data_IF_733740715292
#
_entry.id   IF_733740715292
#
_cell.length_a   1.000
_cell.length_b   1.000
_cell.length_c   1.000
_cell.angle_alpha   90.00
_cell.angle_beta   90.00
_cell.angle_gamma   90.00
#
_symmetry.space_group_name_H-M   'P 1'
#
loop_
_entity.id
_entity.type
_entity.pdbx_description
1 polymer ?
#
# COMPACT_ATOMS: atom_id res chain seq x y z
N UNK A 1 0.52 -5.74 -25.63
CA UNK A 1 -0.10 -4.40 -25.17
C UNK A 1 0.70 -3.93 -24.64
N UNK A 2 1.74 -2.76 -25.14
CA UNK A 2 2.95 -2.31 -24.07
C UNK A 2 1.93 -0.81 -23.70
N UNK A 3 2.23 -0.81 -22.40
CA UNK A 3 1.86 0.95 -21.94
C UNK A 3 2.78 1.25 -21.16
N UNK A 4 2.75 2.51 -20.95
CA UNK A 4 3.93 3.31 -20.18
C UNK A 4 3.39 4.15 -19.19
N UNK A 5 4.38 4.77 -18.46
CA UNK A 5 3.94 4.89 -16.85
C UNK A 5 4.67 6.14 -17.20
N UNK A 6 3.94 7.65 -16.11
CA UNK A 6 4.19 8.64 -16.34
C UNK A 6 4.56 9.14 -15.00
N UNK A 7 6.11 9.57 -14.75
CA UNK A 7 5.95 11.03 -13.21
C UNK A 7 5.42 12.12 -13.56
N UNK A 8 5.59 12.96 -12.28
CA UNK A 8 5.25 14.62 -12.33
C UNK A 8 6.18 15.15 -13.19
N UNK A 9 7.20 14.82 -14.02
CA UNK A 9 7.62 15.33 -14.52
C UNK A 9 7.37 15.12 -16.43
N UNK A 10 6.58 14.09 -16.20
CA UNK A 10 6.50 13.42 -17.59
C UNK A 10 8.01 12.14 -18.28
N UNK A 11 8.48 12.20 -17.19
CA UNK A 11 9.59 10.99 -18.01
C UNK A 11 8.71 9.86 -17.45
N UNK A 12 9.29 8.80 -18.46
CA UNK A 12 8.81 7.46 -18.62
C UNK A 12 9.42 6.69 -16.76
N UNK A 13 8.52 5.91 -16.52
CA UNK A 13 9.37 5.20 -15.10
C UNK A 13 8.78 3.56 -15.62
N UNK A 14 9.89 3.25 -15.19
CA UNK A 14 9.91 1.54 -14.66
C UNK A 14 9.43 0.96 -13.62
N UNK A 15 9.31 -0.08 -13.30
CA UNK A 15 9.07 -0.68 -12.06
C UNK A 15 10.13 -0.37 -10.88
N UNK A 16 11.83 -0.65 -11.26
CA UNK A 16 12.74 -0.42 -10.89
C UNK A 16 12.92 1.35 -10.05
N UNK A 17 12.35 2.27 -10.77
CA UNK A 17 12.49 3.30 -10.76
C UNK A 17 11.71 3.87 -9.22
N UNK A 18 10.41 2.83 -9.29
CA UNK A 18 9.70 3.24 -8.51
C UNK A 18 10.26 2.93 -6.75
N UNK A 19 10.77 1.67 -6.89
CA UNK A 19 11.83 1.00 -6.12
C UNK A 19 12.68 2.43 -5.11
N UNK A 20 13.27 3.19 -5.64
CA UNK A 20 14.30 4.14 -5.33
C UNK A 20 13.92 5.83 -4.98
N UNK A 21 12.71 6.20 -5.60
CA UNK A 21 12.07 7.02 -5.82
C UNK A 21 11.16 7.70 -4.76
N UNK A 22 10.79 7.12 -3.88
CA UNK A 22 10.08 7.97 -2.94
C UNK A 22 10.14 8.80 -1.79
N UNK A 23 9.30 9.71 -1.36
CA UNK A 23 9.54 11.01 -1.08
C UNK A 23 9.96 10.77 1.08
N UNK A 24 10.18 9.28 1.24
CA UNK A 24 10.49 8.75 2.08
C UNK A 24 12.09 8.07 1.79
N UNK A 25 12.62 7.99 0.54
CA UNK A 25 13.77 7.69 0.26
C UNK A 25 14.89 7.78 0.97
N UNK A 26 15.15 7.83 2.11
CA UNK A 26 16.68 8.01 2.60
C UNK A 26 17.62 7.11 2.07
N UNK A 27 18.52 7.96 1.55
CA UNK A 27 19.76 7.05 0.87
C UNK A 27 20.10 5.88 2.12
N UNK A 28 20.56 4.33 1.55
CA UNK A 28 20.88 3.35 2.57
C UNK A 28 19.88 2.82 3.31
N UNK A 29 18.17 3.63 3.73
CA UNK A 29 17.17 2.93 4.68
C UNK A 29 16.49 2.63 4.00
N UNK A 30 15.48 1.50 4.80
CA UNK A 30 14.48 0.58 4.47
C UNK A 30 13.23 1.94 4.14
N UNK A 31 11.82 1.16 3.99
CA UNK A 31 10.76 1.97 3.92
C UNK A 31 10.26 1.85 5.18
N UNK A 32 10.81 1.12 5.72
CA UNK A 32 10.17 0.97 7.44
C UNK A 32 10.87 2.48 8.64
N UNK A 33 12.08 2.22 8.24
CA UNK A 33 13.60 3.43 8.81
C UNK A 33 12.73 4.93 8.44
N UNK A 34 12.71 4.80 7.29
CA UNK A 34 12.39 6.31 6.56
C UNK A 34 10.63 7.36 7.51
N UNK A 35 9.70 5.78 6.90
CA UNK A 35 8.42 6.08 7.54
C UNK A 35 8.40 6.31 8.98
N UNK A 36 9.31 5.75 9.65
CA UNK A 36 9.29 6.02 11.29
C UNK A 36 10.25 6.95 11.75
N UNK A 37 10.95 7.57 11.13
CA UNK A 37 11.33 8.95 10.80
C UNK A 37 10.82 9.99 10.76
N UNK A 38 9.84 9.94 9.79
CA UNK A 38 8.77 11.17 9.06
C UNK A 38 7.62 11.12 10.34
N UNK A 39 6.92 9.68 10.19
CA UNK A 39 6.27 9.57 10.98
C UNK A 39 5.75 9.02 12.82
N UNK A 40 6.74 8.37 12.72
CA UNK A 40 7.20 7.80 14.17
C UNK A 40 6.72 8.19 15.08
N UNK A 41 7.38 9.07 15.67
CA UNK A 41 6.98 10.58 16.99
C UNK A 41 5.43 10.94 16.83
N UNK A 42 5.01 11.35 15.61
CA UNK A 42 3.48 11.97 15.66
C UNK A 42 2.51 10.84 15.79
N UNK A 43 3.17 9.32 15.51
CA UNK A 43 1.76 8.33 15.43
C UNK A 43 2.35 7.16 16.45
N UNK A 44 3.68 7.46 17.43
CA UNK A 44 3.75 6.88 18.46
C UNK A 44 4.43 5.28 17.98
N UNK A 45 4.82 5.24 17.72
CA UNK A 45 5.25 4.08 16.27
C UNK A 45 6.93 4.08 15.93
N UNK A 46 7.18 2.52 16.14
CA UNK A 46 8.41 1.98 16.00
C UNK A 46 8.61 1.07 15.11
N UNK A 47 9.71 0.87 14.36
CA UNK A 47 10.10 -0.54 13.94
C UNK A 47 9.65 -1.20 15.02
N UNK A 48 9.58 -2.64 14.80
CA UNK A 48 9.21 -3.96 15.63
C UNK A 48 9.99 -4.81 16.19
N UNK A 49 11.02 -4.52 16.89
CA UNK A 49 12.36 -5.02 17.46
C UNK A 49 12.03 -6.62 17.17
N UNK A 50 10.81 -7.11 16.65
CA UNK A 50 11.11 -8.79 16.49
C UNK A 50 11.66 -8.57 14.73
N UNK A 51 11.64 -7.97 14.25
CA UNK A 51 12.22 -7.43 12.75
C UNK A 51 13.67 -7.84 12.71
N UNK A 52 14.57 -7.54 13.82
CA UNK A 52 15.85 -8.00 13.58
C UNK A 52 16.21 -9.04 13.73
N UNK A 53 15.47 -10.28 14.20
CA UNK A 53 15.30 -11.83 14.17
C UNK A 53 14.64 -12.76 13.46
N UNK A 54 13.40 -11.67 13.32
CA UNK A 54 12.23 -12.31 12.37
C UNK A 54 11.97 -11.52 11.45
N UNK A 55 12.38 -11.60 10.29
CA UNK A 55 11.75 -10.53 9.06
C UNK A 55 10.49 -10.57 8.50
N UNK A 56 9.67 -11.75 8.69
CA UNK A 56 8.44 -12.37 8.57
C UNK A 56 7.48 -11.03 9.82
N UNK A 57 7.76 -10.86 10.90
CA UNK A 57 7.26 -10.11 12.01
C UNK A 57 6.53 -8.69 11.73
N UNK A 58 5.46 -8.70 11.50
CA UNK A 58 4.84 -7.16 11.61
C UNK A 58 5.85 -6.04 11.91
N UNK A 59 5.69 -5.13 10.41
CA UNK A 59 6.34 -3.61 10.48
C UNK A 59 6.54 -3.17 11.72
N UNK A 60 5.83 -2.76 12.44
CA UNK A 60 6.01 -1.70 13.65
C UNK A 60 4.90 -2.39 14.77
N UNK A 61 5.45 -1.31 15.91
CA UNK A 61 5.17 -1.27 17.10
C UNK A 61 4.55 0.05 17.18
N UNK A 62 3.72 0.29 17.95
CA UNK A 62 2.53 1.12 18.57
C UNK A 62 3.16 1.24 20.15
N UNK A 63 3.89 2.05 20.18
CA UNK A 63 4.21 2.45 21.59
C UNK A 63 3.91 2.82 22.97
N UNK A 64 2.34 3.55 22.08
CA UNK A 64 1.32 4.26 23.19
C UNK A 64 0.32 2.68 23.86
N UNK A 65 0.35 2.01 22.68
CA UNK A 65 -1.13 1.23 22.89
C UNK A 65 -0.48 -0.38 23.13
N UNK A 66 1.05 -0.19 22.53
CA UNK A 66 1.70 -2.12 22.24
C UNK A 66 1.01 -2.70 21.22
N UNK A 67 0.03 -2.55 20.28
CA UNK A 67 -0.36 -2.92 19.22
C UNK A 67 1.00 -3.30 18.05
N UNK A 68 0.27 -4.24 17.53
CA UNK A 68 1.60 -4.24 15.99
C UNK A 68 1.04 -3.46 15.13
N UNK A 69 1.41 -3.06 14.44
CA UNK A 69 1.48 -2.32 12.60
C UNK A 69 1.71 -2.79 11.97
N UNK A 70 1.19 -2.75 10.54
CA UNK A 70 1.97 -3.28 9.64
C UNK A 70 1.75 -2.08 8.35
N UNK A 71 3.24 -2.11 7.49
CA UNK A 71 3.07 -0.81 7.05
C UNK A 71 3.15 -0.93 5.02
N UNK A 72 1.95 -0.94 4.37
CA UNK A 72 1.55 -1.30 3.14
C UNK A 72 2.03 0.26 2.28
N UNK A 73 3.41 0.42 1.76
CA UNK A 73 3.66 1.31 0.78
C UNK A 73 3.42 1.40 -0.28
N UNK A 74 2.44 1.86 -1.14
CA UNK A 74 2.06 2.66 -2.42
C UNK A 74 2.22 3.49 -3.16
N UNK A 75 3.14 3.77 -4.21
CA UNK A 75 3.91 4.50 -5.07
C UNK A 75 3.32 4.55 -6.74
N UNK A 76 2.34 3.16 -6.67
CA UNK A 76 1.68 3.46 -7.78
C UNK A 76 0.04 3.57 -7.86
N UNK A 77 -0.61 4.34 -8.30
CA UNK A 77 -2.40 4.80 -8.51
C UNK A 77 -2.82 3.12 -9.07
N UNK A 78 -3.84 2.38 -8.70
CA UNK A 78 -4.50 1.52 -9.35
C UNK A 78 -5.12 2.22 -10.37
N UNK A 79 -4.10 2.26 -11.90
CA UNK A 79 -4.99 3.16 -12.64
C UNK A 79 -6.28 2.71 -13.43
N UNK A 80 -6.63 1.48 -13.31
CA UNK A 80 -7.49 1.03 -14.19
C UNK A 80 -9.01 0.86 -13.16
N UNK A 81 -8.90 1.72 -11.75
CA UNK A 81 -9.66 1.30 -10.72
C UNK A 81 -11.32 1.80 -11.14
N UNK A 82 -11.63 2.94 -11.79
CA UNK A 82 -12.08 3.32 -12.12
C UNK A 82 -13.00 2.56 -13.57
N UNK A 83 -12.18 2.08 -14.42
CA UNK A 83 -13.12 1.23 -15.40
C UNK A 83 -13.55 -0.17 -14.91
N UNK A 84 -12.66 -0.96 -13.88
CA UNK A 84 -12.71 -2.34 -13.62
C UNK A 84 -14.04 -2.56 -12.42
N UNK A 85 -13.71 -1.35 -11.53
CA UNK A 85 -14.25 -1.45 -10.16
C UNK A 85 -15.10 -0.06 -9.87
N UNK A 86 -15.11 0.87 -10.67
CA UNK A 86 -16.02 1.86 -9.88
C UNK A 86 -15.30 2.99 -9.26
N UNK A 87 -14.59 2.49 -9.18
CA UNK A 87 -13.43 3.28 -7.71
C UNK A 87 -12.62 4.74 -8.39
N UNK A 88 -12.92 5.30 -7.89
CA UNK A 88 -11.15 6.93 -8.06
C UNK A 88 -10.40 6.73 -8.16
N UNK A 89 -9.36 6.31 -9.31
CA UNK A 89 -7.81 5.62 -9.04
C UNK A 89 -7.31 6.63 -7.94
N UNK A 90 -7.56 8.31 -8.13
CA UNK A 90 -6.69 9.05 -7.19
C UNK A 90 -6.71 8.62 -5.50
N UNK A 91 -7.82 8.20 -4.96
CA UNK A 91 -7.86 7.27 -3.78
C UNK A 91 -7.80 5.86 -3.50
N UNK A 92 -7.65 4.93 -4.64
CA UNK A 92 -7.59 3.27 -4.72
C UNK A 92 -6.15 2.84 -4.64
N UNK A 93 -6.20 2.22 -3.13
CA UNK A 93 -5.23 1.75 -2.83
C UNK A 93 -5.33 -0.20 -2.88
N UNK A 94 -4.46 -0.96 -2.96
CA UNK A 94 -4.48 -2.26 -3.18
C UNK A 94 -4.38 -3.04 -1.85
N UNK A 95 -4.69 -4.04 -1.38
CA UNK A 95 -4.10 -4.67 0.16
C UNK A 95 -4.45 -6.32 -0.46
N UNK A 96 -3.13 -6.84 -0.08
CA UNK A 96 -3.12 -8.31 -0.94
C UNK A 96 -4.00 -9.59 0.17
N UNK A 97 -4.26 -10.32 -0.26
CA UNK A 97 -5.28 -11.17 -0.24
C UNK A 97 -5.02 -11.96 1.17
N UNK A 98 -3.47 -12.55 0.96
CA UNK A 98 -2.60 -13.53 1.17
C UNK A 98 -2.50 -12.54 3.02
N UNK A 99 -2.15 -10.96 3.37
CA UNK A 99 -1.83 -10.29 3.94
C UNK A 99 -3.13 -10.71 5.06
N UNK A 100 -4.33 -10.32 4.38
CA UNK A 100 -5.87 -10.89 4.76
C UNK A 100 -6.18 -11.93 6.13
N UNK A 101 -5.62 -13.13 5.16
CA UNK A 101 -5.76 -14.37 5.61
C UNK A 101 -4.41 -14.58 6.97
N UNK A 102 -3.79 -13.67 6.79
CA UNK A 102 -2.60 -14.07 7.77
C UNK A 102 -3.22 -13.27 9.04
N UNK A 103 -3.36 -11.96 8.70
CA UNK A 103 -3.31 -11.03 9.61
C UNK A 103 -5.09 -11.83 10.87
N UNK A 104 -5.79 -11.87 10.00
CA UNK A 104 -6.84 -12.66 10.26
C UNK A 104 -6.64 -14.14 11.58
N UNK A 105 -5.47 -14.47 10.91
CA UNK A 105 -5.45 -15.98 11.65
C UNK A 105 -4.30 -15.55 12.85
N UNK A 106 -3.42 -14.41 12.76
CA UNK A 106 -1.95 -14.24 13.92
C UNK A 106 -2.02 -13.49 14.42
N UNK A 107 -3.01 -12.18 14.07
CA UNK A 107 -2.65 -10.83 14.22
C UNK A 107 -4.09 -9.98 13.94
N UNK A 108 -5.03 -10.32 14.79
CA UNK A 108 -6.58 -9.82 14.60
C UNK A 108 -6.46 -8.48 15.18
N UNK A 109 -5.73 -8.23 15.99
CA UNK A 109 -5.81 -6.76 16.71
C UNK A 109 -4.47 -5.95 15.84
N UNK A 110 -4.26 -6.26 14.49
CA UNK A 110 -2.92 -5.72 13.95
C UNK A 110 -3.48 -4.22 13.07
N UNK A 111 -2.84 -3.45 13.34
CA UNK A 111 -2.76 -1.75 12.75
C UNK A 111 -2.56 -1.64 11.65
N UNK A 112 -3.36 -1.39 10.77
CA UNK A 112 -2.81 -1.02 9.06
C UNK A 112 -2.13 0.42 8.99
N UNK A 113 -0.90 0.29 8.63
CA UNK A 113 -0.89 1.94 7.62
C UNK A 113 -0.23 2.05 6.32
N UNK A 114 -1.31 2.50 5.43
CA UNK A 114 -1.11 2.73 3.99
C UNK A 114 -0.41 3.82 3.88
N UNK A 115 0.83 4.06 3.54
CA UNK A 115 1.49 4.79 3.23
C UNK A 115 1.89 5.22 1.61
N UNK A 116 1.52 6.18 1.38
CA UNK A 116 1.11 6.62 -0.17
C UNK A 116 1.68 7.43 -0.65
N UNK A 117 2.21 7.71 -1.86
CA UNK A 117 2.86 8.56 -2.42
C UNK A 117 3.19 8.01 -4.22
N UNK A 118 1.60 8.95 -4.39
CA UNK A 118 1.72 8.98 -6.23
C UNK A 118 3.03 9.43 -6.97
N UNK A 119 4.35 8.59 -7.04
CA UNK A 119 5.17 8.77 -7.87
C UNK A 119 4.92 8.89 -9.63
N UNK A 120 4.17 7.80 -9.56
CA UNK A 120 3.74 7.99 -11.13
C UNK A 120 2.42 8.12 -11.10
N UNK A 121 1.86 9.48 -12.22
CA UNK A 121 0.74 10.33 -11.92
C UNK A 121 -0.29 10.05 -13.71
N UNK A 122 0.24 9.15 -14.24
CA UNK A 122 -0.11 8.93 -15.50
C UNK A 122 -0.11 7.48 -15.53
N UNK A 123 -0.82 6.93 -16.59
CA UNK A 123 -1.17 5.43 -17.58
C UNK A 123 -1.32 5.74 -19.08
N UNK A 124 -0.23 5.46 -19.71
CA UNK A 124 -1.35 5.63 -21.14
C UNK A 124 -1.00 4.48 -21.95
N UNK A 125 -2.00 3.78 -22.52
CA UNK A 125 -1.72 3.05 -23.49
C UNK A 125 -2.30 3.08 -24.92
N UNK A 126 -2.33 2.37 -26.12
CA UNK A 126 -2.84 2.61 -26.99
C UNK A 126 -4.30 3.02 -27.33
N UNK A 127 -5.01 3.20 -26.12
CA UNK A 127 -6.20 2.99 -26.01
C UNK A 127 -6.87 3.78 -25.41
N UNK A 128 -6.43 4.37 -24.20
CA UNK A 128 -6.25 5.46 -23.04
C UNK A 128 -5.33 6.15 -22.08
N UNK A 129 -5.65 7.27 -22.05
CA UNK A 129 -4.85 8.29 -20.86
C UNK A 129 -5.28 7.80 -20.01
N UNK A 130 -4.72 7.74 -18.87
CA UNK A 130 -5.26 7.84 -17.31
C UNK A 130 -4.47 8.36 -16.63
N UNK A 131 -4.53 9.73 -15.48
CA UNK A 131 -3.88 10.33 -14.56
C UNK A 131 -4.37 11.10 -13.60
N UNK A 132 -3.67 11.01 -12.71
CA UNK A 132 -3.89 11.51 -10.81
C UNK A 132 -3.44 12.53 -10.45
N UNK A 133 -3.55 13.60 -9.68
CA UNK A 133 -3.09 14.61 -9.16
C UNK A 133 -2.01 13.43 -8.06
N UNK A 134 -0.40 13.81 -8.28
CA UNK A 134 0.57 13.35 -6.82
C UNK A 134 -0.45 13.74 -5.58
N UNK A 135 0.01 12.49 -4.71
CA UNK A 135 -0.73 12.25 -3.39
C UNK A 135 0.34 11.89 -2.76
N UNK A 136 0.55 12.61 -1.66
CA UNK A 136 1.30 11.76 -0.44
C UNK A 136 0.62 12.13 0.93
N UNK A 137 0.50 10.58 1.49
CA UNK A 137 -0.03 10.92 2.85
C UNK A 137 -0.21 9.54 3.59
N UNK A 138 -0.59 9.30 4.67
CA UNK A 138 -0.78 8.17 5.39
C UNK A 138 -2.09 7.77 5.70
N UNK A 139 -2.64 6.65 5.48
CA UNK A 139 -3.88 6.37 5.92
C UNK A 139 -4.08 5.17 6.48
N UNK A 140 -4.71 5.57 8.25
CA UNK A 140 -4.77 4.13 9.29
C UNK A 140 -5.69 3.68 9.21
N UNK A 141 -6.17 1.96 9.22
CA UNK A 141 -7.45 1.57 9.72
C UNK A 141 -7.12 0.43 10.80
N UNK A 142 -7.53 0.09 11.61
CA UNK A 142 -7.27 -1.09 12.44
C UNK A 142 -8.11 -2.47 11.96
N UNK A 143 -7.29 -3.41 11.93
CA UNK A 143 -7.86 -4.32 10.95
C UNK A 143 -9.34 -4.97 11.27
N UNK A 144 -9.51 -5.07 12.27
CA UNK A 144 -10.79 -5.04 12.62
C UNK A 144 -11.98 -4.58 11.46
N UNK A 145 -11.60 -3.34 11.67
CA UNK A 145 -12.33 -2.21 10.77
C UNK A 145 -12.08 -2.47 9.26
N UNK A 146 -11.00 -3.01 8.89
CA UNK A 146 -10.35 -3.09 7.45
C UNK A 146 -11.18 -4.29 7.30
N UNK A 147 -11.66 -5.35 7.83
CA UNK A 147 -11.72 -6.61 7.41
C UNK A 147 -13.20 -6.98 7.59
N UNK A 148 -14.20 -5.67 8.04
CA UNK A 148 -15.65 -5.67 7.36
C UNK A 148 -15.33 -4.93 6.37
N UNK A 149 -14.39 -3.54 5.80
CA UNK A 149 -14.50 -3.72 4.34
C UNK A 149 -14.05 -4.02 3.49
N UNK A 150 -12.95 -5.02 3.65
CA UNK A 150 -12.82 -6.46 2.90
C UNK A 150 -13.64 -7.24 2.43
N UNK A 151 -14.83 -7.13 2.75
CA UNK A 151 -16.04 -8.24 3.02
C UNK A 151 -17.40 -7.94 1.53
N UNK A 152 -16.86 -6.46 1.29
CA UNK A 152 -17.74 -5.63 0.41
C UNK A 152 -16.63 -5.46 -0.80
N UNK A 153 -15.18 -5.09 -0.72
CA UNK A 153 -14.51 -4.70 -1.48
C UNK A 153 -14.02 -5.86 -2.95
N UNK A 154 -14.10 -4.90 -4.02
CA UNK A 154 -13.67 -5.56 -4.90
C UNK A 154 -12.29 -6.63 -4.61
N UNK A 155 -12.04 -7.91 -5.57
CA UNK A 155 -10.93 -8.70 -5.03
C UNK A 155 -10.55 -8.55 -6.80
N UNK A 156 -9.22 -8.13 -7.26
CA UNK A 156 -8.49 -8.31 -8.07
C UNK A 156 -7.96 -9.64 -8.27
N UNK A 157 -8.06 -10.56 -8.92
CA UNK A 157 -7.33 -12.11 -9.22
C UNK A 157 -5.67 -11.36 -10.09
N UNK A 158 -4.77 -11.66 -10.04
CA UNK A 158 -3.78 -11.45 -10.90
C UNK A 158 -3.73 -12.56 -11.71
N UNK A 159 -4.14 -12.89 -13.23
CA UNK A 159 -4.30 -13.74 -13.95
C UNK A 159 -2.51 -14.41 -14.06
N UNK A 160 -1.88 -13.80 -14.16
CA UNK A 160 -0.21 -14.45 -14.26
C UNK A 160 0.30 -15.06 -13.21
N UNK A 161 -0.29 -15.19 -12.04
CA UNK A 161 -0.08 -15.55 -10.79
C UNK A 161 -0.85 -16.89 -10.44
N UNK A 162 -1.76 -17.58 -11.07
CA UNK A 162 -3.02 -18.69 -11.05
C UNK A 162 -1.98 -19.77 -10.50
N UNK A 163 -0.96 -19.86 -11.09
CA UNK A 163 -0.08 -21.38 -10.98
C UNK A 163 1.29 -20.83 -10.29
N UNK A 164 1.49 -19.58 -9.61
CA UNK A 164 2.54 -19.16 -8.91
C UNK A 164 2.80 -19.90 -7.25
N UNK A 165 3.78 -21.13 -7.12
CA UNK A 165 3.59 -21.66 -5.87
C UNK A 165 5.11 -21.16 -4.83
N UNK A 166 5.61 -20.24 -5.57
CA UNK A 166 6.11 -19.49 -4.67
C UNK A 166 5.71 -18.12 -3.40
N UNK A 167 4.83 -18.91 -3.35
CA UNK A 167 3.90 -17.56 -2.10
C UNK A 167 3.73 -16.63 -2.22
N UNK A 168 3.75 -15.91 -3.82
CA UNK A 168 3.14 -14.40 -4.09
C UNK A 168 1.91 -14.37 -3.89
N UNK A 169 1.17 -13.28 -3.61
CA UNK A 169 0.13 -12.78 -3.92
C UNK A 169 -0.82 -13.37 -4.69
N UNK A 170 -1.91 -14.05 -4.58
CA UNK A 170 -2.58 -14.36 -6.32
C UNK A 170 -3.94 -13.46 -6.42
N UNK A 171 -4.46 -12.17 -5.44
CA UNK A 171 -5.21 -11.13 -5.90
C UNK A 171 -4.91 -10.53 -4.79
N UNK A 172 -5.44 -9.31 -4.62
CA UNK A 172 -5.62 -8.14 -3.74
C UNK A 172 -6.87 -7.55 -3.89
N UNK A 173 -7.49 -7.23 -2.65
CA UNK A 173 -8.67 -5.98 -2.53
C UNK A 173 -8.47 -4.55 -3.15
N UNK A 174 -9.23 -4.31 -3.83
CA UNK A 174 -9.10 -2.65 -3.84
C UNK A 174 -10.04 -2.11 -3.19
N UNK A 175 -9.68 -1.10 -2.08
CA UNK A 175 -9.94 -0.10 -1.14
C UNK A 175 -9.68 1.48 -1.79
N UNK A 176 -10.78 2.06 -1.41
CA UNK A 176 -11.00 3.37 -1.49
C UNK A 176 -10.75 3.93 -0.09
N UNK A 177 -9.52 5.24 -0.24
CA UNK A 177 -8.96 5.69 1.49
C UNK A 177 -10.03 6.62 1.67
N UNK A 178 -11.06 7.44 0.54
CA UNK A 178 -12.10 8.08 1.07
C UNK A 178 -13.47 6.98 2.18
N UNK A 179 -13.11 5.57 1.76
CA UNK A 179 -13.79 5.57 2.89
C UNK A 179 -13.89 6.06 4.49
N UNK A 180 -14.96 6.20 5.35
CA UNK A 180 -15.11 6.49 6.32
C UNK A 180 -14.25 5.81 8.02
N UNK A 181 -14.02 4.75 7.24
CA UNK A 181 -13.47 3.75 8.09
C UNK A 181 -11.46 4.18 8.05
N UNK A 182 -11.34 4.39 7.19
CA UNK A 182 -9.89 5.14 7.26
C UNK A 182 -9.77 6.31 7.96
N UNK A 183 -8.39 6.85 8.45
CA UNK A 183 -7.91 7.93 9.05
C UNK A 183 -7.01 8.28 8.46
N UNK A 184 -7.18 9.96 7.95
CA UNK A 184 -5.76 10.28 7.40
C UNK A 184 -4.85 10.77 8.61
N UNK A 185 -3.98 10.24 8.68
CA UNK A 185 -2.59 10.45 9.41
C UNK A 185 -1.74 11.25 9.12
N UNK A 186 -0.94 12.56 9.68
CA UNK A 186 -0.06 13.49 8.94
C UNK A 186 -1.25 14.10 8.08
#
# INVERSE_FOLDING_TARGET
MAYKLFDISGNDVTHHDLQDKGVWCIDGASKEEAYVQLYGTQLNLVINPEKDTNPYAPDLLNTRNGKLGDLKTQNTPFFQSVSRFGLNSQHTVVFNGKDSERYKSLYPEIEIYFAVDWQVISFESDKSKISVNPMVGVWFIPFAELYKVLKTAPFHTYQQRVGDNKGNAKGSFVLDLTNPAFKKVG
#
